data_IF_917891106315
#
_entry.id   IF_917891106315
#
_cell.length_a   1.000
_cell.length_b   1.000
_cell.length_c   1.000
_cell.angle_alpha   90.00
_cell.angle_beta   90.00
_cell.angle_gamma   90.00
#
_symmetry.space_group_name_H-M   'P 1'
#
loop_
_entity.id
_entity.type
_entity.pdbx_description
1 polymer ?
#
# COMPACT_ATOMS: atom_id res chain seq x y z
N UNK A 1 -21.30 4.43 -4.54
CA UNK A 1 -20.53 5.02 -3.51
C UNK A 1 -19.41 4.18 -2.70
N UNK A 2 -18.50 4.30 -2.64
CA UNK A 2 -17.67 2.98 -1.92
C UNK A 2 -17.25 3.61 -0.38
N UNK A 3 -17.68 2.74 0.37
CA UNK A 3 -17.26 3.54 1.85
C UNK A 3 -15.68 2.59 2.27
N UNK A 4 -15.17 1.75 1.78
CA UNK A 4 -13.97 1.27 2.42
C UNK A 4 -13.27 1.15 0.59
N UNK A 5 -12.00 1.89 0.40
CA UNK A 5 -11.20 1.71 -0.67
C UNK A 5 -9.93 1.24 0.06
N UNK A 6 -9.72 0.20 -0.55
CA UNK A 6 -8.20 -0.04 -0.55
C UNK A 6 -7.47 0.47 -1.71
N UNK A 7 -6.40 0.79 -1.48
CA UNK A 7 -5.23 1.52 -2.57
C UNK A 7 -3.60 1.29 -1.99
N UNK A 8 -3.37 0.06 -2.62
CA UNK A 8 -2.03 -0.72 -2.72
C UNK A 8 -1.34 0.64 -3.39
N UNK A 9 -0.01 0.51 -2.57
CA UNK A 9 1.55 1.12 -3.33
C UNK A 9 2.58 0.59 -2.66
N UNK A 10 3.07 0.51 -3.47
CA UNK A 10 4.77 0.22 -3.66
C UNK A 10 6.46 1.38 -3.09
N UNK A 11 5.56 2.78 -3.04
CA UNK A 11 6.44 3.90 -2.36
C UNK A 11 7.37 4.05 -3.14
N UNK A 12 7.48 3.83 -4.15
CA UNK A 12 8.61 4.20 -5.45
C UNK A 12 8.04 5.13 -6.18
N UNK A 13 7.04 5.79 -6.42
CA UNK A 13 6.52 6.38 -7.21
C UNK A 13 5.20 7.29 -6.23
N UNK A 14 5.81 8.59 -5.94
CA UNK A 14 4.43 9.53 -5.24
C UNK A 14 3.48 10.29 -5.85
N UNK A 15 3.89 10.54 -7.02
CA UNK A 15 3.19 10.67 -7.80
C UNK A 15 1.69 9.99 -8.42
N UNK A 16 2.44 8.71 -8.60
CA UNK A 16 1.33 7.87 -9.18
C UNK A 16 0.00 7.46 -8.07
N UNK A 17 0.92 7.55 -6.68
CA UNK A 17 -0.16 7.21 -5.60
C UNK A 17 -0.96 8.45 -5.21
N UNK A 18 -0.23 9.44 -5.22
CA UNK A 18 -1.48 10.21 -5.20
C UNK A 18 -2.32 10.86 -6.13
N UNK A 19 -2.14 10.08 -7.39
CA UNK A 19 -3.10 10.09 -8.66
C UNK A 19 -4.69 8.96 -8.01
N UNK A 20 -3.76 8.02 -7.75
CA UNK A 20 -4.50 7.23 -7.12
C UNK A 20 -5.11 7.10 -5.70
N UNK A 21 -4.53 7.80 -5.16
CA UNK A 21 -5.85 8.49 -3.71
C UNK A 21 -6.45 9.45 -4.61
N UNK A 22 -6.40 10.45 -5.11
CA UNK A 22 -7.16 11.37 -5.79
C UNK A 22 -8.19 10.57 -6.48
N UNK A 23 -8.47 9.61 -7.65
CA UNK A 23 -9.54 8.86 -8.39
C UNK A 23 -10.13 8.27 -6.32
N UNK A 24 -9.64 7.28 -5.65
CA UNK A 24 -10.28 6.99 -4.79
C UNK A 24 -10.84 7.70 -4.30
N UNK A 25 -10.76 9.33 -3.76
CA UNK A 25 -11.38 10.42 -3.16
C UNK A 25 -12.91 10.32 -3.50
N UNK A 26 -12.63 10.82 -5.06
CA UNK A 26 -13.93 10.93 -5.93
C UNK A 26 -15.11 9.63 -5.93
N UNK A 27 -14.49 8.51 -5.56
CA UNK A 27 -15.55 7.18 -5.38
C UNK A 27 -16.14 6.96 -3.78
N UNK A 28 -15.33 8.19 -3.31
CA UNK A 28 -15.65 8.06 -1.54
C UNK A 28 -16.71 8.31 -1.26
N UNK A 29 -17.94 7.62 -0.54
CA UNK A 29 -19.08 7.98 0.30
C UNK A 29 -18.76 8.34 1.61
N UNK A 30 -19.30 9.83 1.60
CA UNK A 30 -19.27 10.84 2.96
C UNK A 30 -18.50 9.95 4.36
N UNK A 31 -19.32 8.97 4.51
CA UNK A 31 -18.04 8.69 6.20
C UNK A 31 -17.22 7.52 5.30
N UNK A 32 -16.97 7.13 4.14
CA UNK A 32 -15.96 6.18 3.82
C UNK A 32 -14.52 6.80 3.71
N UNK A 33 -13.72 5.39 3.86
CA UNK A 33 -12.68 5.32 4.46
C UNK A 33 -11.89 4.83 3.43
N UNK A 34 -10.14 5.09 3.32
CA UNK A 34 -9.49 5.14 2.07
C UNK A 34 -8.07 4.25 3.16
N UNK A 35 -7.69 3.37 2.53
CA UNK A 35 -6.09 2.77 3.31
C UNK A 35 -5.55 2.33 2.44
N UNK A 36 -4.32 2.78 2.40
CA UNK A 36 -3.11 2.67 1.97
C UNK A 36 -2.19 1.68 2.41
N UNK A 37 -2.10 0.26 1.28
CA UNK A 37 -1.96 -0.93 1.60
C UNK A 37 -0.31 -1.02 1.05
N UNK A 38 0.32 -1.30 1.78
CA UNK A 38 2.10 -1.48 1.07
C UNK A 38 2.61 -3.23 1.27
N UNK A 39 2.59 -4.12 0.60
CA UNK A 39 3.21 -5.29 0.82
C UNK A 39 4.17 -5.18 0.57
N UNK A 40 5.02 -5.68 1.74
CA UNK A 40 6.71 -6.09 1.94
C UNK A 40 6.94 -7.69 1.34
N UNK A 41 7.07 -7.74 0.34
CA UNK A 41 7.54 -8.76 -0.46
C UNK A 41 8.84 -9.74 0.80
N UNK A 42 8.65 -11.29 0.63
CA UNK A 42 9.56 -11.77 1.27
C UNK A 42 10.72 -11.89 0.05
N UNK A 43 11.89 -12.11 1.24
CA UNK A 43 13.15 -12.31 0.35
C UNK A 43 13.43 -13.82 -0.13
N UNK A 44 13.60 -14.34 -1.05
CA UNK A 44 13.48 -15.98 -0.88
C UNK A 44 15.24 -16.18 -0.40
N UNK A 45 14.91 -17.38 0.65
CA UNK A 45 16.39 -17.44 1.61
C UNK A 45 17.67 -17.46 0.57
N UNK A 46 17.39 -17.91 -0.64
CA UNK A 46 19.04 -18.19 -1.59
C UNK A 46 19.13 -16.30 -1.96
N UNK A 47 18.48 -15.40 -1.69
CA UNK A 47 18.98 -14.49 -2.38
C UNK A 47 19.19 -13.49 -1.23
N UNK A 48 18.92 -14.18 -0.05
CA UNK A 48 19.79 -13.67 1.31
C UNK A 48 20.85 -13.57 0.97
N UNK A 49 21.55 -14.82 1.07
CA UNK A 49 23.14 -14.84 0.83
C UNK A 49 23.66 -13.62 0.26
N UNK A 50 23.40 -13.18 -0.73
CA UNK A 50 24.16 -12.34 -1.94
C UNK A 50 23.46 -10.74 -1.39
N UNK A 51 22.20 -10.63 -0.93
CA UNK A 51 21.77 -8.94 -0.33
C UNK A 51 22.36 -8.68 1.17
N UNK A 52 22.84 -7.49 1.26
CA UNK A 52 23.49 -6.76 2.19
C UNK A 52 22.16 -6.72 3.18
N UNK A 53 23.01 -6.81 4.84
CA UNK A 53 22.06 -7.32 6.45
C UNK A 53 21.14 -5.89 5.94
N UNK A 54 21.60 -4.57 5.36
CA UNK A 54 20.76 -3.47 5.59
C UNK A 54 19.21 -3.30 4.81
N UNK A 55 19.62 -4.14 3.68
CA UNK A 55 18.58 -4.04 2.24
C UNK A 55 17.28 -5.40 3.33
N UNK A 56 18.26 -6.36 4.28
CA UNK A 56 17.07 -7.19 4.59
C UNK A 56 16.67 -6.84 5.34
N UNK A 57 16.86 -5.51 6.67
CA UNK A 57 16.37 -5.36 7.54
C UNK A 57 15.38 -4.50 7.58
N UNK A 58 14.71 -4.11 6.44
CA UNK A 58 13.64 -3.02 6.20
C UNK A 58 12.20 -4.28 6.27
N UNK A 59 11.92 -4.08 7.33
CA UNK A 59 10.75 -4.64 7.96
C UNK A 59 9.56 -3.87 8.10
N UNK A 60 8.24 -4.70 8.31
CA UNK A 60 6.88 -4.01 8.11
C UNK A 60 6.62 -2.56 8.86
N UNK A 61 7.29 -2.66 10.28
CA UNK A 61 7.26 -1.36 11.00
C UNK A 61 8.47 -0.41 10.05
N UNK A 62 9.13 -0.09 9.63
CA UNK A 62 10.08 0.54 8.90
C UNK A 62 8.91 1.23 7.82
N UNK A 63 8.58 0.15 7.19
CA UNK A 63 7.86 0.29 5.76
C UNK A 63 6.31 1.67 6.41
N UNK A 64 5.98 0.97 7.20
CA UNK A 64 4.21 1.37 7.85
C UNK A 64 4.68 3.02 8.26
N UNK A 65 6.19 3.31 8.84
CA UNK A 65 6.89 4.10 9.03
C UNK A 65 6.81 5.17 8.09
N UNK A 66 7.15 4.90 7.05
CA UNK A 66 7.55 5.58 5.79
C UNK A 66 5.98 5.63 5.46
N UNK A 67 4.85 4.50 5.18
CA UNK A 67 3.52 4.94 4.96
C UNK A 67 3.16 6.15 5.29
N UNK A 68 3.13 6.00 6.67
CA UNK A 68 2.50 6.99 7.45
C UNK A 68 3.16 8.48 7.35
N UNK A 69 4.60 8.44 7.14
CA UNK A 69 4.89 9.90 6.64
C UNK A 69 4.51 10.34 5.42
N UNK A 70 4.68 9.75 4.36
CA UNK A 70 3.73 9.85 3.12
C UNK A 70 2.17 9.98 2.96
N UNK A 71 1.17 9.57 3.64
CA UNK A 71 0.13 9.58 4.08
C UNK A 71 -0.15 11.18 4.67
N UNK A 72 0.18 11.49 5.68
CA UNK A 72 0.23 13.07 5.97
C UNK A 72 0.52 14.09 5.22
N UNK A 73 1.42 13.81 4.16
CA UNK A 73 1.71 14.45 2.73
C UNK A 73 0.02 14.70 2.07
N UNK A 74 -0.68 13.16 1.89
CA UNK A 74 -1.46 13.39 1.31
C UNK A 74 -3.05 14.18 1.87
N UNK A 75 -3.24 13.85 2.95
CA UNK A 75 -4.19 14.18 3.91
C UNK A 75 -4.22 13.66 5.31
N UNK A 76 -5.02 13.78 6.25
CA UNK A 76 -5.16 12.70 7.47
C UNK A 76 -6.01 12.26 7.82
N UNK A 77 -7.02 12.04 6.47
CA UNK A 77 -7.93 11.31 6.54
C UNK A 77 -7.37 9.65 5.80
N UNK A 78 -6.37 9.52 5.81
CA UNK A 78 -5.99 8.35 5.03
C UNK A 78 -5.56 7.18 6.62
N UNK A 79 -6.37 6.12 6.19
CA UNK A 79 -5.71 4.90 6.69
C UNK A 79 -4.20 4.20 6.09
N UNK A 80 -3.32 3.24 7.02
CA UNK A 80 -1.93 2.66 6.57
C UNK A 80 -2.01 1.47 7.13
N UNK A 81 -1.91 0.48 6.04
CA UNK A 81 -1.53 -1.16 6.77
C UNK A 81 0.23 -1.09 6.21
N UNK A 82 0.72 -1.82 6.70
CA UNK A 82 1.73 -2.83 5.99
C UNK A 82 2.11 -4.00 6.00
N UNK A 83 1.78 -5.02 5.20
CA UNK A 83 1.94 -6.31 5.06
C UNK A 83 2.95 -7.15 4.54
N UNK A 84 3.49 -8.33 5.21
CA UNK A 84 4.14 -9.01 4.90
C UNK A 84 3.83 -10.19 3.87
N UNK A 85 4.32 -10.77 2.18
CA UNK A 85 3.41 -11.82 1.80
C UNK A 85 4.17 -11.65 0.17
N UNK A 86 3.46 -12.21 -0.77
CA UNK A 86 3.17 -11.56 -2.18
C UNK A 86 2.44 -10.97 -1.97
N UNK A 87 2.51 -9.69 -3.22
CA UNK A 87 1.75 -8.73 -3.21
C UNK A 87 0.35 -8.79 -4.36
N UNK A 88 0.27 -9.95 -4.98
CA UNK A 88 -1.33 -9.87 -5.22
C UNK A 88 -2.26 -11.08 -4.63
N UNK A 89 -1.74 -11.68 -3.99
CA UNK A 89 -2.60 -12.60 -2.99
C UNK A 89 -2.81 -11.54 -2.06
N UNK A 90 -1.88 -11.13 -1.53
CA UNK A 90 -2.06 -10.30 0.03
C UNK A 90 -3.11 -9.16 -0.01
N UNK A 91 -3.19 -8.30 -1.38
CA UNK A 91 -3.89 -7.25 -1.92
C UNK A 91 -5.33 -8.16 -1.29
N UNK A 92 -5.48 -8.65 -2.28
CA UNK A 92 -6.92 -9.81 -2.50
C UNK A 92 -7.52 -10.13 -0.88
N UNK A 93 -6.49 -10.56 0.01
CA UNK A 93 -6.64 -10.96 1.09
C UNK A 93 -7.07 -9.57 2.47
N UNK A 94 -6.27 -8.93 2.31
CA UNK A 94 -6.45 -7.61 2.86
C UNK A 94 -7.76 -6.94 1.97
N UNK A 95 -8.04 -7.02 1.16
CA UNK A 95 -9.56 -6.36 0.77
C UNK A 95 -10.31 -6.76 1.58
N UNK A 96 -9.97 -8.32 1.54
CA UNK A 96 -11.45 -9.17 2.34
C UNK A 96 -11.01 -8.60 3.91
N UNK A 97 -10.56 -8.80 4.41
CA UNK A 97 -10.18 -8.25 5.79
C UNK A 97 -10.56 -6.69 6.23
N UNK A 98 -10.79 -5.92 5.87
CA UNK A 98 -11.14 -4.65 5.62
C UNK A 98 -12.24 -4.67 5.11
N UNK A 99 -12.98 -5.68 4.44
CA UNK A 99 -13.61 -5.04 3.80
C UNK A 99 -14.42 -4.61 2.55
N UNK A 100 -12.90 -4.16 1.98
CA UNK A 100 -13.00 -3.14 0.84
C UNK A 100 -14.45 -3.46 -0.42
N UNK A 101 -14.85 -2.12 -0.60
CA UNK A 101 -15.72 -2.45 -1.97
C UNK A 101 -14.93 -1.72 -3.19
N UNK A 102 -13.56 -1.55 -2.95
CA UNK A 102 -13.24 -0.96 -4.08
C UNK A 102 -11.49 -1.58 -3.96
N UNK A 103 -10.95 -1.50 -4.71
CA UNK A 103 -9.28 -1.42 -4.94
C UNK A 103 -8.82 -0.87 -5.98
N UNK A 104 -8.35 0.33 -5.33
CA UNK A 104 -7.63 1.65 -6.89
C UNK A 104 -6.26 0.90 -6.90
N UNK A 105 -6.31 0.45 -7.63
CA UNK A 105 -4.82 0.42 -8.34
C UNK A 105 -3.90 1.21 -9.04
N UNK A 106 -2.53 1.55 -8.53
CA UNK A 106 -2.03 2.42 -9.87
C UNK A 106 -1.23 1.37 -10.46
N UNK A 107 -1.67 1.92 -11.96
CA UNK A 107 -0.57 0.80 -12.77
C UNK A 107 1.06 1.36 -13.03
N UNK A 108 2.07 0.84 -12.31
CA UNK A 108 3.41 0.91 -12.71
C UNK A 108 4.15 0.77 -14.19
N UNK A 109 3.77 1.75 -15.48
CA UNK A 109 4.38 1.70 -16.67
C UNK A 109 5.63 1.33 -16.38
N UNK A 110 6.15 -0.23 -17.17
CA UNK A 110 7.34 -0.58 -17.56
C UNK A 110 7.60 0.88 -18.22
N UNK A 111 9.01 0.83 -17.85
CA UNK A 111 9.45 1.95 -18.31
C UNK A 111 10.28 2.51 -19.61
#
# INVERSE_FOLDING_TARGET
MCKNILVPTFLDDKETLKTAVAAARLMLSPNGKITLLNVVEEVPMYVETYVPTDMLAANVTDVLRVLDEVAATLGDDLQTRAVKGHAGRTILTEAETIGADLVVISSHRPG
#
